data_IF_349874518500
#
_entry.id   IF_349874518500
#
_cell.length_a   1.000
_cell.length_b   1.000
_cell.length_c   1.000
_cell.angle_alpha   90.00
_cell.angle_beta   90.00
_cell.angle_gamma   90.00
#
_symmetry.space_group_name_H-M   'P 1'
#
loop_
_entity.id
_entity.type
_entity.pdbx_description
1 polymer ?
#
# COMPACT_ATOMS: atom_id res chain seq x y z
N UNK A 1 37.37 -18.43 17.57
CA UNK A 1 36.23 -17.15 18.22
C UNK A 1 35.69 -16.60 17.04
N UNK A 2 34.83 -16.62 16.71
CA UNK A 2 34.22 -16.23 15.71
C UNK A 2 33.33 -15.28 16.40
N UNK A 3 33.67 -13.86 15.74
CA UNK A 3 32.97 -12.81 15.91
C UNK A 3 31.39 -12.70 15.07
N UNK A 4 30.42 -12.18 15.43
CA UNK A 4 29.12 -12.36 14.47
C UNK A 4 28.89 -10.84 14.66
N UNK A 5 28.57 -10.35 13.43
CA UNK A 5 28.50 -8.54 13.41
C UNK A 5 26.70 -8.80 13.43
N UNK A 6 26.42 -8.31 14.35
CA UNK A 6 24.95 -7.77 14.24
C UNK A 6 24.49 -6.67 13.64
N UNK A 7 23.15 -6.86 12.67
CA UNK A 7 22.65 -5.68 11.88
C UNK A 7 22.44 -4.54 12.49
N UNK A 8 22.80 -3.43 12.22
CA UNK A 8 21.97 -1.92 13.03
C UNK A 8 20.51 -1.76 12.59
N UNK A 9 20.19 -1.58 13.81
CA UNK A 9 18.79 -0.83 14.21
C UNK A 9 18.40 0.06 13.07
N UNK A 10 17.67 0.28 12.17
CA UNK A 10 17.07 1.33 11.48
C UNK A 10 16.20 2.69 12.76
N UNK A 11 16.98 3.40 12.46
CA UNK A 11 16.52 4.44 13.45
C UNK A 11 15.02 4.58 13.30
N UNK A 12 14.36 4.59 14.40
CA UNK A 12 12.88 5.12 14.46
C UNK A 12 12.34 6.40 13.97
N UNK A 13 11.70 6.10 12.52
CA UNK A 13 10.62 6.74 12.07
C UNK A 13 9.93 7.56 12.78
N UNK A 14 10.05 8.98 12.79
CA UNK A 14 8.82 10.11 13.52
C UNK A 14 7.60 10.09 12.79
N UNK A 15 6.48 9.49 13.68
CA UNK A 15 4.76 9.46 13.16
C UNK A 15 4.90 10.76 13.13
N UNK A 16 4.79 11.71 11.95
CA UNK A 16 3.87 12.55 11.71
C UNK A 16 2.12 12.54 11.91
N UNK A 17 2.24 12.27 13.23
CA UNK A 17 0.57 12.56 13.35
C UNK A 17 -0.04 14.03 12.92
N UNK A 18 -0.25 13.68 11.59
CA UNK A 18 -1.12 14.80 10.84
C UNK A 18 -2.54 14.56 11.75
N UNK A 19 -2.62 15.52 12.80
CA UNK A 19 -4.33 15.53 13.18
C UNK A 19 -5.32 16.07 12.85
N UNK A 20 -6.33 15.69 12.25
CA UNK A 20 -7.41 16.35 11.19
C UNK A 20 -8.58 16.86 12.85
N UNK A 21 -8.95 18.50 12.28
CA UNK A 21 -10.10 18.94 13.41
C UNK A 21 -10.39 17.50 13.98
N UNK A 22 -11.41 17.64 15.11
CA UNK A 22 -12.43 16.25 15.35
C UNK A 22 -13.73 17.10 14.57
N UNK A 23 -14.40 16.31 13.81
CA UNK A 23 -15.43 16.68 13.06
C UNK A 23 -15.30 16.68 11.70
N UNK A 24 -13.79 16.42 11.10
CA UNK A 24 -13.74 16.74 9.37
C UNK A 24 -14.27 14.97 9.32
N UNK A 25 -14.61 15.43 7.93
CA UNK A 25 -15.26 14.26 7.17
C UNK A 25 -13.93 13.21 6.98
N UNK A 26 -14.29 12.01 6.99
CA UNK A 26 -13.50 10.91 6.86
C UNK A 26 -12.80 11.41 5.56
N UNK A 27 -11.89 11.32 5.34
CA UNK A 27 -11.16 11.97 3.57
C UNK A 27 -11.56 10.91 2.84
N UNK A 28 -11.53 11.21 0.94
CA UNK A 28 -11.62 10.12 0.39
C UNK A 28 -10.85 9.74 -0.13
N UNK A 29 -10.13 8.06 0.59
CA UNK A 29 -9.16 7.05 0.32
C UNK A 29 -8.40 7.80 -0.46
N UNK A 30 -6.90 8.15 0.47
CA UNK A 30 -5.79 8.83 -0.81
C UNK A 30 -5.55 10.46 -0.24
N UNK A 31 -6.35 10.94 -0.12
CA UNK A 31 -6.47 12.67 0.14
C UNK A 31 -4.94 12.56 1.85
N UNK A 32 -5.45 11.88 1.90
CA UNK A 32 -3.97 12.06 3.19
C UNK A 32 -2.95 11.88 3.16
N UNK A 33 -2.77 11.35 1.70
CA UNK A 33 -1.66 10.19 0.92
C UNK A 33 -1.28 11.84 0.30
N UNK A 34 -2.08 12.34 0.05
CA UNK A 34 -1.92 13.75 -1.29
C UNK A 34 -1.04 15.03 -0.08
N UNK A 35 -1.83 14.89 1.32
CA UNK A 35 -0.87 15.85 2.46
C UNK A 35 0.62 15.39 2.78
N UNK A 36 0.57 14.15 2.47
CA UNK A 36 1.94 13.43 2.83
C UNK A 36 3.04 13.76 1.55
N UNK A 37 2.35 14.07 0.44
CA UNK A 37 3.13 14.19 -0.79
C UNK A 37 4.13 15.28 -1.00
N UNK A 38 2.92 16.35 -0.56
CA UNK A 38 3.26 17.98 -0.32
C UNK A 38 4.77 17.85 0.69
N UNK A 39 5.14 17.21 1.47
CA UNK A 39 6.45 17.03 2.42
C UNK A 39 7.39 16.98 1.86
N UNK A 40 7.34 16.03 0.52
CA UNK A 40 8.52 15.22 -0.21
C UNK A 40 9.42 15.77 -1.01
N UNK A 41 8.78 17.29 -1.33
CA UNK A 41 9.32 18.94 -1.76
C UNK A 41 9.63 18.39 -3.17
N UNK A 42 11.20 18.67 -3.61
CA UNK A 42 11.97 18.46 -4.91
C UNK A 42 11.76 17.10 -5.39
N UNK A 43 12.14 16.49 -4.27
CA UNK A 43 12.03 15.23 -4.53
C UNK A 43 11.10 14.26 -5.43
N UNK A 44 9.79 14.79 -4.80
CA UNK A 44 8.88 14.53 -5.48
C UNK A 44 8.56 15.27 -7.47
N UNK A 45 9.66 16.14 -7.89
CA UNK A 45 9.52 16.00 -8.89
C UNK A 45 9.09 15.21 -9.86
N UNK A 46 8.83 15.10 -11.34
CA UNK A 46 8.46 14.29 -12.15
C UNK A 46 7.90 12.67 -12.01
N UNK A 47 7.67 12.68 -10.46
CA UNK A 47 6.92 11.91 -10.05
C UNK A 47 5.40 11.53 -9.55
N UNK A 48 4.40 10.70 -10.31
CA UNK A 48 3.24 10.51 -9.89
C UNK A 48 2.83 9.67 -8.48
N UNK A 49 1.67 10.36 -7.89
CA UNK A 49 1.80 9.29 -6.26
C UNK A 49 0.79 8.27 -7.12
N UNK A 50 0.90 7.10 -6.45
CA UNK A 50 0.44 5.96 -6.47
C UNK A 50 -0.02 5.11 -4.90
N UNK A 51 -1.18 4.69 -4.82
CA UNK A 51 -1.75 4.36 -3.47
C UNK A 51 -2.01 2.68 -3.71
N UNK A 52 -1.13 1.49 -2.96
CA UNK A 52 -1.89 0.41 -2.87
C UNK A 52 -3.48 0.03 -2.61
N UNK A 53 -3.92 -1.65 -2.38
CA UNK A 53 -4.96 -1.60 -1.63
C UNK A 53 -4.62 -1.10 -0.45
N UNK A 54 -6.18 -1.50 -0.15
CA UNK A 54 -6.06 -1.86 1.58
C UNK A 54 -5.50 -3.30 2.16
N UNK A 55 -4.36 -3.18 3.22
CA UNK A 55 -4.23 -4.96 3.58
C UNK A 55 -4.37 -4.66 5.13
N UNK A 56 -4.80 -5.55 5.65
CA UNK A 56 -5.34 -5.52 7.31
C UNK A 56 -4.10 -5.60 7.57
N UNK A 57 -4.06 -5.64 9.14
CA UNK A 57 -3.10 -4.85 9.91
C UNK A 57 -2.84 -5.99 10.82
N UNK A 58 -3.75 -7.24 11.07
CA UNK A 58 -3.90 -8.08 11.24
C UNK A 58 -4.27 -9.36 10.61
N UNK A 59 -3.93 -10.51 10.30
CA UNK A 59 -4.57 -11.79 10.42
C UNK A 59 -4.58 -13.12 10.39
N UNK A 60 -5.80 -13.68 10.95
CA UNK A 60 -7.10 -13.61 10.68
C UNK A 60 -7.97 -12.15 11.40
N UNK A 61 -8.86 -11.36 10.49
CA UNK A 61 -9.06 -10.46 11.44
C UNK A 61 -9.48 -10.47 12.96
N UNK A 62 -8.93 -9.62 13.76
CA UNK A 62 -8.74 -10.24 15.24
C UNK A 62 -10.39 -8.77 15.79
N UNK A 63 -11.02 -8.08 15.07
CA UNK A 63 -12.24 -7.30 15.26
C UNK A 63 -11.65 -5.90 15.59
N UNK A 64 -10.29 -5.72 15.08
CA UNK A 64 -10.10 -4.32 15.30
C UNK A 64 -10.34 -3.57 13.71
N UNK A 65 -10.41 -4.44 12.77
CA UNK A 65 -10.59 -4.09 11.40
C UNK A 65 -9.92 -3.21 10.73
N UNK A 66 -8.52 -2.40 11.21
CA UNK A 66 -7.45 -1.96 10.79
C UNK A 66 -6.83 -2.01 9.67
N UNK A 67 -6.79 -1.26 8.84
CA UNK A 67 -6.02 -1.72 7.85
C UNK A 67 -5.18 -0.30 7.41
N UNK A 68 -4.43 -1.13 6.18
CA UNK A 68 -3.20 -0.16 6.11
C UNK A 68 -3.20 0.03 4.32
N UNK A 69 -3.14 1.06 3.88
CA UNK A 69 -2.45 1.45 2.43
C UNK A 69 -1.24 2.00 2.25
N UNK A 70 -0.77 1.36 1.58
CA UNK A 70 0.86 2.22 0.96
C UNK A 70 0.80 2.95 0.13
N UNK A 71 1.49 4.07 0.63
CA UNK A 71 1.95 5.63 -0.34
C UNK A 71 3.25 5.08 -1.85
N UNK A 72 3.23 5.18 -2.39
CA UNK A 72 4.58 4.54 -3.47
C UNK A 72 4.37 5.69 -4.92
N UNK A 73 4.85 5.91 -5.42
CA UNK A 73 5.41 7.15 -6.74
C UNK A 73 6.00 6.10 -7.98
N UNK A 74 5.04 6.80 -9.18
CA UNK A 74 5.71 5.90 -10.04
C UNK A 74 6.54 7.24 -11.12
N UNK A 75 6.99 6.77 -12.36
CA UNK A 75 7.17 8.11 -13.35
C UNK A 75 7.56 7.30 -14.51
N UNK A 76 7.42 7.95 -15.89
CA UNK A 76 7.86 7.82 -17.01
C UNK A 76 9.45 8.17 -17.41
N UNK A 77 9.70 7.15 -18.08
CA UNK A 77 11.31 7.27 -18.24
C UNK A 77 11.36 7.19 -19.70
N UNK A 78 12.88 8.27 -20.38
CA UNK A 78 12.82 8.06 -21.86
C UNK A 78 13.51 6.79 -21.94
N UNK A 79 12.92 6.54 -22.86
CA UNK A 79 13.10 4.62 -23.46
C UNK A 79 12.74 3.93 -22.85
N UNK A 80 11.83 3.96 -22.03
CA UNK A 80 11.05 2.86 -21.86
C UNK A 80 9.69 2.73 -22.31
N UNK A 81 9.21 1.63 -23.07
CA UNK A 81 8.21 1.95 -23.73
C UNK A 81 6.90 1.03 -23.41
N UNK A 82 7.54 0.12 -22.60
CA UNK A 82 5.64 -0.76 -21.87
C UNK A 82 6.34 -0.78 -20.05
N UNK A 83 7.04 0.17 -19.64
CA UNK A 83 6.75 -0.01 -18.09
C UNK A 83 7.05 1.71 -17.77
N UNK A 84 6.89 1.54 -16.39
CA UNK A 84 6.72 2.50 -15.61
C UNK A 84 8.51 2.54 -14.56
N UNK A 85 9.16 3.41 -14.30
CA UNK A 85 10.21 3.18 -12.87
C UNK A 85 9.58 3.81 -11.98
N UNK A 86 9.11 2.77 -10.72
CA UNK A 86 8.37 2.64 -9.42
C UNK A 86 9.39 3.18 -8.27
N UNK A 87 8.89 3.70 -7.64
CA UNK A 87 9.37 3.90 -6.31
C UNK A 87 9.05 3.38 -4.96
N UNK A 88 9.94 2.92 -3.93
CA UNK A 88 9.52 2.13 -2.87
C UNK A 88 8.51 2.96 -2.05
N UNK A 89 7.63 2.33 -0.88
CA UNK A 89 6.79 2.73 -0.46
C UNK A 89 7.53 4.16 0.51
N UNK A 90 6.93 5.09 0.37
CA UNK A 90 7.50 6.56 1.41
C UNK A 90 6.63 6.88 2.23
N UNK A 91 5.11 6.03 2.37
CA UNK A 91 4.28 6.52 3.44
C UNK A 91 3.76 5.45 3.58
N UNK A 92 2.58 5.28 5.15
CA UNK A 92 1.52 4.25 5.31
C UNK A 92 0.55 4.96 5.35
N UNK A 93 -0.84 4.89 4.87
CA UNK A 93 -1.79 5.43 5.75
C UNK A 93 -2.58 4.11 6.73
N UNK A 94 -2.90 4.08 8.01
CA UNK A 94 -3.36 3.69 8.94
C UNK A 94 -4.80 3.90 8.99
N UNK A 95 -6.10 3.60 8.75
CA UNK A 95 -7.26 3.48 9.20
C UNK A 95 -7.63 2.34 10.36
N UNK A 96 -8.98 3.14 11.26
CA UNK A 96 -9.04 2.35 12.23
C UNK A 96 -10.67 2.96 12.46
N UNK A 97 -11.80 1.73 12.30
CA UNK A 97 -13.04 2.50 13.27
C UNK A 97 -13.08 2.96 14.07
N UNK A 98 -13.77 4.62 14.05
CA UNK A 98 -13.69 5.21 14.86
C UNK A 98 -12.71 6.32 15.08
N UNK A 99 -11.68 5.66 14.67
CA UNK A 99 -10.49 6.73 14.88
C UNK A 99 -9.62 7.89 13.64
N UNK A 100 -9.04 8.72 13.43
CA UNK A 100 -9.07 9.32 12.51
C UNK A 100 -7.94 8.72 11.95
N UNK A 101 -7.44 8.63 10.14
CA UNK A 101 -6.12 8.01 9.59
C UNK A 101 -5.20 8.54 10.14
N UNK A 102 -4.43 7.85 10.18
CA UNK A 102 -2.53 7.79 11.02
C UNK A 102 -2.11 8.10 9.65
N UNK A 103 -1.31 8.30 9.37
CA UNK A 103 0.12 8.72 8.36
C UNK A 103 1.57 8.47 9.23
N UNK A 104 1.92 7.54 8.68
CA UNK A 104 3.28 7.16 8.88
C UNK A 104 4.06 7.17 7.89
N UNK A 105 5.41 8.51 7.71
CA UNK A 105 6.43 8.74 7.13
C UNK A 105 7.16 6.87 6.70
N UNK A 106 7.58 6.11 6.10
CA UNK A 106 8.78 5.19 5.66
C UNK A 106 9.93 5.73 5.19
N UNK A 107 9.98 6.79 4.51
CA UNK A 107 10.93 7.48 4.16
C UNK A 107 10.90 8.82 4.05
N UNK A 108 11.59 9.89 3.86
CA UNK A 108 11.95 11.05 3.91
C UNK A 108 12.06 11.78 2.51
N UNK A 109 11.78 10.58 1.07
CA UNK A 109 12.40 10.88 0.35
C UNK A 109 11.70 9.87 -0.96
N UNK A 110 11.99 9.85 -1.89
CA UNK A 110 11.28 8.77 -3.28
C UNK A 110 12.90 8.16 -3.08
N UNK A 111 12.65 6.79 -3.36
CA UNK A 111 13.79 5.74 -3.61
C UNK A 111 13.34 5.21 -4.81
N UNK A 112 14.13 4.88 -6.16
CA UNK A 112 13.60 3.98 -7.05
C UNK A 112 14.05 2.74 -6.84
N UNK A 113 13.20 1.79 -7.49
CA UNK A 113 12.68 0.68 -6.62
C UNK A 113 13.10 -0.63 -7.91
N UNK A 114 12.63 -0.16 -8.88
CA UNK A 114 12.59 -1.01 -10.26
C UNK A 114 11.57 -0.31 -11.49
N UNK A 115 11.07 -1.10 -12.53
CA UNK A 115 10.68 -0.80 -13.81
C UNK A 115 9.62 -1.85 -13.11
N UNK A 116 8.54 -1.57 -13.54
CA UNK A 116 7.10 -2.21 -13.92
C UNK A 116 6.88 -2.09 -14.74
N UNK A 117 6.53 -3.50 -15.71
CA UNK A 117 6.04 -3.24 -16.90
C UNK A 117 4.44 -3.31 -16.60
N UNK A 118 3.83 -2.22 -18.07
CA UNK A 118 2.41 -1.48 -17.92
C UNK A 118 2.01 -1.85 -18.95
N UNK A 119 0.56 -2.26 -19.24
CA UNK A 119 0.06 -3.24 -20.25
C UNK A 119 -1.94 -2.26 -20.10
N UNK A 120 -2.23 -2.50 -21.10
CA UNK A 120 -3.86 -2.09 -20.98
C UNK A 120 -4.43 -3.14 -20.73
N UNK A 121 -5.77 -2.95 -19.58
CA UNK A 121 -6.19 -3.41 -18.48
C UNK A 121 -7.30 -4.48 -19.47
N UNK A 122 -7.68 -5.91 -18.90
CA UNK A 122 -8.85 -6.56 -19.50
C UNK A 122 -9.71 -6.23 -18.81
N UNK A 123 -10.97 -6.50 -19.09
CA UNK A 123 -12.44 -6.20 -18.94
C UNK A 123 -12.51 -6.66 -17.26
N UNK A 124 -11.95 -7.56 -17.31
CA UNK A 124 -12.14 -8.44 -15.75
C UNK A 124 -11.39 -7.82 -14.68
N UNK A 125 -10.42 -7.28 -15.49
CA UNK A 125 -9.73 -6.74 -14.24
C UNK A 125 -9.71 -5.85 -13.54
N UNK A 126 -10.29 -4.56 -14.94
CA UNK A 126 -11.28 -3.38 -14.86
C UNK A 126 -12.29 -3.68 -13.31
N UNK A 127 -13.26 -5.25 -13.74
CA UNK A 127 -14.22 -5.39 -12.65
C UNK A 127 -13.66 -4.89 -11.55
N UNK A 128 -12.59 -5.73 -11.39
CA UNK A 128 -12.30 -6.43 -10.34
C UNK A 128 -11.63 -4.90 -9.31
N UNK A 129 -11.02 -3.92 -9.92
CA UNK A 129 -10.95 -2.84 -9.28
C UNK A 129 -11.89 -2.05 -8.48
N UNK A 130 -13.01 -2.00 -10.00
CA UNK A 130 -14.09 -0.86 -9.26
C UNK A 130 -14.71 -1.59 -7.98
N UNK A 131 -14.73 -2.98 -7.34
CA UNK A 131 -14.82 -3.71 -6.68
C UNK A 131 -13.76 -3.62 -5.23
N UNK A 132 -12.92 -2.25 -5.02
CA UNK A 132 -12.23 -1.83 -4.11
C UNK A 132 -12.45 -2.01 -2.78
N UNK A 133 -13.54 -0.93 -2.68
CA UNK A 133 -14.27 -0.70 -1.71
C UNK A 133 -14.92 -1.27 -1.31
N UNK A 134 -15.63 -2.81 -2.04
CA UNK A 134 -16.29 -3.54 -1.39
C UNK A 134 -15.39 -4.89 -0.90
N UNK A 135 -14.08 -5.17 -1.34
CA UNK A 135 -12.78 -6.03 -0.83
C UNK A 135 -12.43 -5.10 0.56
N UNK A 136 -12.32 -3.96 0.43
CA UNK A 136 -11.72 -3.46 2.00
C UNK A 136 -12.80 -3.40 2.59
N UNK A 137 -14.14 -3.46 2.78
CA UNK A 137 -15.50 -3.72 3.70
C UNK A 137 -14.91 -4.95 3.75
N UNK A 138 -14.87 -5.79 3.62
CA UNK A 138 -14.85 -7.35 3.55
C UNK A 138 -13.53 -7.80 4.60
N UNK A 139 -12.08 -7.11 4.37
CA UNK A 139 -10.92 -7.12 5.19
C UNK A 139 -11.55 -7.24 6.93
N UNK A 140 -12.55 -6.50 7.03
CA UNK A 140 -12.81 -6.03 8.56
C UNK A 140 -13.66 -7.16 9.80
N UNK A 141 -13.78 -8.33 8.51
CA UNK A 141 -14.62 -9.33 9.55
C UNK A 141 -14.00 -10.88 8.77
N UNK A 142 -13.98 -12.24 9.79
CA UNK A 142 -13.51 -13.32 8.54
C UNK A 142 -14.52 -13.26 7.65
N UNK A 143 -13.83 -13.91 6.78
CA UNK A 143 -15.04 -13.41 5.23
C UNK A 143 -15.66 -15.21 5.04
N UNK A 144 -17.05 -14.68 4.42
CA UNK A 144 -17.69 -16.07 3.75
C UNK A 144 -16.69 -16.60 2.92
N UNK A 145 -17.07 -17.45 2.13
CA UNK A 145 -16.56 -18.40 0.95
C UNK A 145 -16.40 -17.50 -0.02
N UNK A 146 -17.57 -16.30 -0.20
CA UNK A 146 -17.63 -15.93 -1.36
C UNK A 146 -16.54 -14.51 -1.03
N UNK A 147 -16.25 -13.93 -0.18
CA UNK A 147 -15.81 -12.90 0.19
C UNK A 147 -14.18 -13.16 0.20
N UNK A 148 -14.11 -14.40 0.38
CA UNK A 148 -12.73 -15.18 0.38
C UNK A 148 -12.65 -14.97 -0.96
N UNK A 149 -12.81 -15.35 -1.74
CA UNK A 149 -12.76 -15.56 -2.97
C UNK A 149 -12.64 -14.50 -3.86
N UNK A 150 -13.24 -13.63 -3.57
CA UNK A 150 -13.28 -12.19 -4.01
C UNK A 150 -11.53 -11.34 -3.55
N UNK A 151 -11.62 -11.14 -2.04
CA UNK A 151 -10.28 -10.54 -1.76
C UNK A 151 -9.30 -11.29 -2.18
N UNK A 152 -9.05 -12.60 -2.48
CA UNK A 152 -8.04 -13.38 -2.95
C UNK A 152 -8.02 -12.89 -4.64
N UNK A 153 -8.82 -12.56 -5.41
CA UNK A 153 -9.13 -12.40 -6.81
C UNK A 153 -8.49 -11.01 -6.82
N UNK A 154 -8.90 -10.07 -5.93
CA UNK A 154 -8.50 -8.71 -6.37
C UNK A 154 -7.03 -8.75 -5.76
N UNK A 155 -6.57 -9.22 -4.95
CA UNK A 155 -5.28 -9.20 -4.31
C UNK A 155 -4.48 -9.94 -4.84
N UNK A 156 -4.68 -10.95 -5.63
CA UNK A 156 -3.61 -11.65 -6.41
C UNK A 156 -3.59 -11.12 -7.82
N UNK A 157 -4.46 -10.07 -8.46
CA UNK A 157 -4.60 -9.07 -9.93
C UNK A 157 -3.45 -7.89 -9.45
N UNK A 158 -3.89 -7.28 -8.26
CA UNK A 158 -2.96 -6.57 -7.99
C UNK A 158 -2.11 -6.87 -7.98
N UNK A 159 -1.37 -7.97 -7.14
CA UNK A 159 0.04 -7.97 -7.47
C UNK A 159 1.03 -9.11 -8.51
N UNK A 160 0.06 -9.50 -9.23
CA UNK A 160 0.51 -9.65 -9.90
C UNK A 160 0.71 -8.80 -11.22
N UNK A 161 0.33 -7.24 -11.09
CA UNK A 161 0.26 -6.12 -12.47
C UNK A 161 1.28 -5.00 -11.23
N UNK A 162 1.34 -5.34 -10.16
CA UNK A 162 2.27 -4.44 -9.61
C UNK A 162 3.23 -5.23 -8.16
N UNK A 163 3.98 -6.12 -9.30
CA UNK A 163 4.82 -6.90 -8.82
C UNK A 163 5.89 -6.59 -8.53
N UNK A 164 6.46 -5.42 -8.79
CA UNK A 164 7.35 -4.12 -7.73
C UNK A 164 7.12 -3.78 -6.44
N UNK A 165 6.09 -3.49 -6.42
CA UNK A 165 5.75 -2.49 -5.05
C UNK A 165 5.14 -3.91 -4.32
N UNK A 166 4.67 -5.15 -4.67
CA UNK A 166 3.84 -5.86 -3.98
C UNK A 166 4.66 -6.61 -3.41
N UNK A 167 6.12 -6.90 -3.84
CA UNK A 167 7.12 -7.76 -2.83
C UNK A 167 7.72 -6.69 -1.79
N UNK A 168 7.71 -5.85 -1.73
CA UNK A 168 8.12 -4.94 -0.38
C UNK A 168 7.09 -4.36 -0.14
N UNK A 169 5.34 -5.03 -0.22
CA UNK A 169 4.94 -4.45 0.85
C UNK A 169 4.20 -5.79 1.85
N UNK A 170 4.80 -7.24 1.08
CA UNK A 170 4.29 -8.72 0.93
C UNK A 170 5.12 -9.10 2.65
N UNK A 171 6.19 -8.67 2.90
CA UNK A 171 6.78 -8.71 4.28
C UNK A 171 6.33 -7.88 5.69
N UNK A 172 5.32 -6.86 5.47
CA UNK A 172 4.57 -6.35 6.32
C UNK A 172 3.60 -7.47 6.65
N UNK A 173 3.04 -7.87 5.74
CA UNK A 173 1.57 -8.51 6.10
C UNK A 173 1.68 -9.94 6.12
N UNK A 174 2.67 -10.76 6.42
CA UNK A 174 3.45 -12.16 6.01
C UNK A 174 2.23 -13.31 5.82
N UNK A 175 1.28 -13.05 7.41
CA UNK A 175 0.09 -13.86 7.14
C UNK A 175 -0.96 -14.19 6.05
N UNK A 176 -1.60 -12.53 6.27
CA UNK A 176 -2.43 -12.25 5.06
C UNK A 176 -2.16 -12.68 3.83
N UNK A 177 -0.72 -12.41 3.09
CA UNK A 177 0.01 -12.85 2.04
C UNK A 177 0.09 -14.40 1.85
N UNK A 178 0.41 -14.90 2.91
CA UNK A 178 0.45 -16.65 2.99
C UNK A 178 -1.09 -17.04 2.92
N UNK A 179 -1.90 -16.66 3.62
CA UNK A 179 -3.59 -16.83 3.10
C UNK A 179 -3.92 -16.60 1.71
N UNK A 180 -3.63 -15.64 1.08
CA UNK A 180 -3.83 -15.39 0.02
C UNK A 180 -3.45 -16.57 -1.15
N UNK A 181 -2.54 -16.80 -1.32
CA UNK A 181 -1.83 -17.95 -1.83
C UNK A 181 -1.87 -17.65 -3.20
N UNK A 182 -1.50 -16.56 -3.71
CA UNK A 182 -1.19 -16.02 -4.99
C UNK A 182 0.23 -16.70 -5.74
N UNK A 183 -0.02 -17.83 -5.94
CA UNK A 183 1.05 -19.03 -6.53
C UNK A 183 -0.12 -20.12 -7.22
#
# INVERSE_FOLDING_TARGET
MRGGARPGRRGLGAALLLALPAGAQPLPPGAEVEAAWAALGPSARGWSPLVSPAFPLAWPPDGTAALRRYAFAYRQRPGLADGVEVAAPWAAAETRPGAPTRIILLAGGLAPLGIQGVRPLRPEEMRLIEREAEVAALLAAPPDRDGAALIRAFHCNWASRQGVVARTVAPDHPDFIAWLGCG
#
